data_IF_792388777075
#
_entry.id   IF_792388777075
#
_cell.length_a   1.000
_cell.length_b   1.000
_cell.length_c   1.000
_cell.angle_alpha   90.00
_cell.angle_beta   90.00
_cell.angle_gamma   90.00
#
_symmetry.space_group_name_H-M   'P 1'
#
loop_
_entity.id
_entity.type
_entity.pdbx_description
1 polymer ?
#
# COMPACT_ATOMS: atom_id res chain seq x y z
N UNK A 1 11.61 6.97 -1.89
CA UNK A 1 10.59 7.42 -2.55
C UNK A 1 9.97 6.16 -2.21
N UNK A 2 9.26 6.28 -0.55
CA UNK A 2 8.83 4.83 -0.24
C UNK A 2 7.49 4.72 -0.38
N UNK A 3 6.42 5.56 -0.50
CA UNK A 3 5.43 5.84 -0.99
C UNK A 3 4.80 5.09 -2.39
N UNK A 4 5.68 4.88 -3.15
CA UNK A 4 5.51 4.15 -4.48
C UNK A 4 5.39 2.70 -4.52
N UNK A 5 6.02 1.73 -3.81
CA UNK A 5 5.78 0.14 -4.17
C UNK A 5 4.44 -0.27 -3.75
N UNK A 6 3.30 0.72 -2.88
CA UNK A 6 2.29 -0.24 -2.76
C UNK A 6 0.84 0.55 -3.85
N UNK A 7 1.30 1.68 -4.46
CA UNK A 7 0.39 1.84 -6.06
C UNK A 7 0.74 0.49 -7.10
N UNK A 8 2.37 0.39 -7.06
CA UNK A 8 2.78 -0.19 -7.68
C UNK A 8 2.19 -1.77 -7.64
N UNK A 9 2.50 -2.39 -6.69
CA UNK A 9 1.42 -3.85 -6.59
C UNK A 9 0.05 -3.35 -6.82
N UNK A 10 -0.73 -2.40 -6.33
CA UNK A 10 -2.06 -2.46 -7.25
C UNK A 10 -2.54 -2.15 -8.32
N UNK A 11 -1.03 -1.87 -9.52
CA UNK A 11 -1.44 -2.20 -10.60
C UNK A 11 -1.10 -3.17 -10.87
N UNK A 12 -0.34 -4.21 -10.53
CA UNK A 12 -0.08 -5.48 -11.20
C UNK A 12 -1.40 -6.16 -10.88
N UNK A 13 -2.07 -6.57 -9.53
CA UNK A 13 -2.80 -6.84 -8.84
C UNK A 13 -3.96 -5.96 -10.23
N UNK A 14 -4.14 -4.97 -10.87
CA UNK A 14 -5.66 -4.37 -11.30
C UNK A 14 -5.14 -5.21 -12.68
N UNK A 15 -3.83 -5.35 -13.40
CA UNK A 15 -3.04 -6.23 -14.25
C UNK A 15 -3.72 -7.90 -14.17
N UNK A 16 -3.47 -8.05 -13.05
CA UNK A 16 -4.27 -9.41 -12.95
C UNK A 16 -5.23 -10.16 -13.64
N UNK A 17 -6.27 -8.98 -12.78
CA UNK A 17 -7.88 -9.25 -13.01
C UNK A 17 -8.53 -8.15 -14.27
N UNK A 18 -7.73 -7.93 -15.26
CA UNK A 18 -7.82 -7.49 -16.69
C UNK A 18 -8.86 -5.93 -16.30
N UNK A 19 -8.27 -5.49 -15.31
CA UNK A 19 -9.03 -3.99 -15.10
C UNK A 19 -8.07 -2.93 -15.56
N UNK A 20 -7.66 -2.88 -16.96
CA UNK A 20 -6.46 -1.71 -17.26
C UNK A 20 -7.31 -0.34 -16.59
N UNK A 21 -8.90 -0.56 -16.50
CA UNK A 21 -9.03 1.15 -16.55
C UNK A 21 -8.54 0.82 -15.24
N UNK A 22 -8.96 0.61 -13.96
CA UNK A 22 -8.36 1.03 -12.90
C UNK A 22 -6.91 1.14 -12.79
N UNK A 23 -6.18 0.43 -13.38
CA UNK A 23 -4.69 0.03 -13.41
C UNK A 23 -4.14 2.00 -13.57
N UNK A 24 -4.49 2.44 -14.91
CA UNK A 24 -4.54 3.27 -15.37
C UNK A 24 -5.21 4.84 -14.73
N UNK A 25 -6.26 4.63 -13.39
CA UNK A 25 -6.63 5.74 -12.54
C UNK A 25 -5.30 5.72 -11.42
N UNK A 26 -4.96 4.38 -11.33
CA UNK A 26 -4.07 4.78 -10.17
C UNK A 26 -3.06 5.19 -10.98
N UNK A 27 -2.42 4.80 -11.53
CA UNK A 27 -0.79 5.42 -12.10
C UNK A 27 -0.99 7.26 -12.61
N UNK A 28 -2.25 7.38 -13.10
CA UNK A 28 -2.40 8.82 -13.10
C UNK A 28 -2.28 9.00 -11.46
N UNK A 29 -3.50 8.92 -11.02
CA UNK A 29 -3.31 9.31 -9.04
C UNK A 29 -1.82 9.41 -8.91
N UNK A 30 -0.81 8.34 -9.30
CA UNK A 30 0.25 8.68 -8.45
C UNK A 30 1.37 9.14 -9.31
N UNK A 31 1.40 9.38 -10.06
CA UNK A 31 1.90 10.39 -11.04
C UNK A 31 1.36 12.30 -10.73
N UNK A 32 0.21 12.25 -9.86
CA UNK A 32 -0.47 13.55 -9.72
C UNK A 32 0.12 13.83 -8.59
N UNK A 33 0.44 12.84 -7.59
CA UNK A 33 0.82 12.70 -6.09
C UNK A 33 2.19 13.28 -6.29
N UNK A 34 2.98 12.12 -7.49
CA UNK A 34 4.61 12.66 -7.26
C UNK A 34 4.59 14.61 -7.75
N UNK A 35 3.97 14.71 -8.77
CA UNK A 35 4.30 16.24 -9.28
C UNK A 35 3.78 17.18 -8.50
N UNK A 36 2.69 16.82 -7.52
CA UNK A 36 2.55 17.67 -6.77
C UNK A 36 3.59 17.61 -5.34
N UNK A 37 3.77 16.56 -4.81
CA UNK A 37 4.71 16.37 -3.96
C UNK A 37 6.00 17.01 -3.92
N UNK A 38 6.87 17.16 -5.43
CA UNK A 38 7.61 18.05 -6.04
C UNK A 38 7.41 19.43 -5.03
N UNK A 39 5.93 20.08 -5.10
CA UNK A 39 6.25 21.59 -4.98
C UNK A 39 5.69 21.74 -3.17
N UNK A 40 5.59 20.71 -2.97
CA UNK A 40 4.78 20.73 -0.74
C UNK A 40 5.84 20.38 -0.05
N UNK A 41 5.60 21.42 1.01
CA UNK A 41 6.26 21.15 2.04
C UNK A 41 6.64 19.96 2.37
N UNK A 42 8.00 19.27 3.10
CA UNK A 42 8.10 18.17 3.45
C UNK A 42 6.45 17.40 4.44
N UNK A 43 5.73 18.00 5.57
CA UNK A 43 4.92 17.37 6.24
C UNK A 43 3.73 16.97 5.26
N UNK A 44 3.57 17.68 4.14
CA UNK A 44 1.97 17.29 3.28
C UNK A 44 2.63 16.46 2.43
N UNK A 45 4.01 16.88 1.56
CA UNK A 45 4.39 15.56 1.06
C UNK A 45 4.17 14.30 1.46
N UNK A 46 4.31 13.82 2.79
CA UNK A 46 4.13 12.75 3.17
C UNK A 46 2.81 12.40 3.46
N UNK A 47 1.97 13.22 3.83
CA UNK A 47 0.48 12.60 3.52
C UNK A 47 -0.27 12.35 2.21
N UNK A 48 0.42 13.27 1.48
CA UNK A 48 0.24 13.03 -0.46
C UNK A 48 0.43 11.64 -0.18
N UNK A 49 1.68 11.66 -0.11
CA UNK A 49 1.85 9.95 -0.47
C UNK A 49 1.10 8.99 0.21
N UNK A 50 0.87 9.36 1.74
CA UNK A 50 0.02 8.50 2.43
C UNK A 50 -1.13 7.91 1.56
N UNK A 51 -1.95 9.30 1.02
CA UNK A 51 -3.57 9.14 0.42
C UNK A 51 -3.09 8.38 -0.53
N UNK A 52 -1.79 8.11 -1.33
CA UNK A 52 -1.78 7.48 -2.50
C UNK A 52 -1.73 5.81 -2.00
N UNK A 53 -0.79 5.87 -1.32
CA UNK A 53 -0.43 4.43 -0.48
C UNK A 53 -2.10 4.32 0.21
N UNK A 54 -2.43 4.40 0.86
CA UNK A 54 -3.78 4.42 1.34
C UNK A 54 -5.34 4.25 -0.08
N UNK A 55 -5.40 5.36 -1.16
CA UNK A 55 -6.00 4.79 -1.96
C UNK A 55 -6.02 3.40 -2.52
N UNK A 56 -4.22 2.91 -3.34
CA UNK A 56 -4.02 2.00 -3.88
C UNK A 56 -4.24 0.84 -3.18
N UNK A 57 -4.11 0.56 -2.04
CA UNK A 57 -4.68 -0.42 -0.81
C UNK A 57 -6.15 -0.84 -0.78
N UNK A 58 -7.12 0.40 -0.29
CA UNK A 58 -9.18 0.16 -1.19
C UNK A 58 -9.24 -0.34 -2.52
N UNK A 59 -8.21 -0.08 -3.47
CA UNK A 59 -8.28 -1.04 -4.65
C UNK A 59 -8.28 -2.32 -4.56
N UNK A 60 -6.87 -3.00 -3.41
CA UNK A 60 -6.15 -3.96 -3.85
C UNK A 60 -7.40 -4.98 -2.82
N UNK A 61 -7.85 -4.26 -1.96
CA UNK A 61 -8.97 -5.05 -0.96
C UNK A 61 -10.25 -5.26 -1.97
N UNK A 62 -10.80 -4.13 -2.70
CA UNK A 62 -11.97 -4.46 -3.08
C UNK A 62 -11.70 -5.25 -4.39
N UNK A 63 -10.99 -5.35 -4.76
CA UNK A 63 -10.58 -6.72 -6.19
C UNK A 63 -10.24 -7.72 -5.54
N UNK A 64 -9.50 -7.56 -4.41
CA UNK A 64 -9.28 -9.17 -3.80
C UNK A 64 -11.19 -9.59 -3.24
N UNK A 65 -11.47 -8.56 -2.86
CA UNK A 65 -13.20 -9.24 -2.15
C UNK A 65 -14.19 -9.76 -3.49
N UNK A 66 -13.93 -8.47 -4.38
CA UNK A 66 -14.42 -9.15 -5.79
C UNK A 66 -14.43 -10.37 -6.57
N UNK A 67 -12.95 -10.94 -6.66
CA UNK A 67 -12.44 -12.11 -6.97
C UNK A 67 -12.18 -13.26 -6.21
N UNK A 68 -12.68 -13.24 -4.65
CA UNK A 68 -12.63 -14.24 -3.71
C UNK A 68 -11.25 -14.80 -3.45
N UNK A 69 -10.18 -13.62 -3.46
CA UNK A 69 -8.82 -14.06 -3.25
C UNK A 69 -8.50 -13.73 -2.11
N UNK A 70 -8.10 -14.42 -1.34
CA UNK A 70 -8.28 -14.60 0.34
C UNK A 70 -6.33 -14.25 0.55
N UNK A 71 -6.30 -14.17 0.08
CA UNK A 71 -4.55 -14.07 0.24
C UNK A 71 -4.17 -12.60 -0.19
N UNK A 72 -4.91 -12.02 -0.90
CA UNK A 72 -4.46 -10.70 -1.50
C UNK A 72 -5.31 -9.60 -0.65
N UNK A 73 -6.63 -9.89 -0.07
CA UNK A 73 -8.02 -9.99 1.28
C UNK A 73 -6.76 -9.61 2.37
N UNK A 74 -6.10 -10.87 3.22
CA UNK A 74 -5.09 -10.85 3.62
C UNK A 74 -3.93 -10.21 3.91
N UNK A 75 -3.11 -9.88 2.52
CA UNK A 75 -1.79 -9.04 2.45
C UNK A 75 -1.95 -7.62 2.86
N UNK A 76 -3.50 -7.57 2.01
CA UNK A 76 -4.04 -6.30 2.24
C UNK A 76 -4.68 -5.32 4.25
N UNK A 77 -5.22 -6.36 4.82
CA UNK A 77 -5.27 -6.39 5.98
C UNK A 77 -3.95 -5.90 6.97
N UNK A 78 -2.83 -7.00 6.15
CA UNK A 78 -1.62 -7.27 6.97
C UNK A 78 -0.93 -5.29 7.00
N UNK A 79 -1.27 -5.16 5.86
CA UNK A 79 -0.38 -3.57 5.57
C UNK A 79 -1.36 -2.60 5.74
N UNK A 80 -2.85 -2.65 6.19
CA UNK A 80 -3.51 -1.47 7.06
C UNK A 80 -2.92 -1.47 8.41
N UNK A 81 -3.58 -2.70 9.27
CA UNK A 81 -2.82 -3.34 10.30
C UNK A 81 -1.46 -2.19 10.71
N UNK A 82 -0.49 -2.55 9.89
CA UNK A 82 0.63 -2.64 10.01
C UNK A 82 0.82 -0.80 9.73
N UNK A 83 0.35 -0.09 8.89
CA UNK A 83 0.31 1.34 8.60
C UNK A 83 -0.20 1.99 10.06
N UNK A 84 -1.68 1.57 10.39
CA UNK A 84 -2.23 2.07 11.48
C UNK A 84 -1.62 2.13 12.85
N UNK A 85 -1.40 0.51 13.12
CA UNK A 85 -0.63 -0.19 14.92
C UNK A 85 0.33 0.45 15.02
N UNK A 86 1.76 0.34 13.62
CA UNK A 86 2.98 0.58 13.68
C UNK A 86 3.27 2.00 13.49
N UNK A 87 3.38 3.24 14.64
CA UNK A 87 3.69 4.48 14.40
C UNK A 87 5.24 4.31 14.34
N UNK A 88 6.31 5.06 13.70
CA UNK A 88 7.60 5.35 13.56
C UNK A 88 8.23 5.85 15.18
N UNK A 89 7.11 5.63 16.06
CA UNK A 89 7.86 6.10 17.19
C UNK A 89 7.29 5.23 18.84
N UNK A 90 8.10 5.04 19.56
CA UNK A 90 8.23 3.77 20.70
C UNK A 90 8.49 2.70 20.13
N UNK A 91 8.51 1.32 21.35
CA UNK A 91 8.45 0.24 21.32
C UNK A 91 7.71 -0.47 21.49
N UNK A 92 7.50 -2.00 21.18
CA UNK A 92 6.34 -2.79 21.66
C UNK A 92 7.04 -4.13 21.76
N UNK A 93 6.34 -4.57 23.21
CA UNK A 93 7.54 -5.64 23.47
C UNK A 93 9.29 -5.26 23.78
N UNK A 94 9.75 -4.56 23.80
CA UNK A 94 11.02 -4.19 23.77
C UNK A 94 12.30 -3.79 22.18
N UNK A 95 11.10 -4.21 21.46
CA UNK A 95 11.43 -3.90 20.08
C UNK A 95 11.02 -2.40 19.59
N UNK A 96 12.12 -2.43 18.89
CA UNK A 96 11.67 -0.91 17.87
C UNK A 96 10.21 -0.98 16.76
N UNK A 97 9.29 -0.14 17.39
CA UNK A 97 8.28 -0.44 16.34
C UNK A 97 8.66 -0.44 14.96
N UNK A 98 10.14 0.02 14.18
CA UNK A 98 10.53 -0.22 12.87
C UNK A 98 10.84 -1.39 12.81
N UNK A 99 10.54 -2.26 13.77
CA UNK A 99 11.45 -3.80 13.15
C UNK A 99 9.65 -4.70 12.96
N UNK A 100 8.62 -4.13 13.70
CA UNK A 100 7.96 -5.20 13.67
C UNK A 100 7.12 -4.80 12.47
N UNK A 101 7.38 -3.41 12.04
CA UNK A 101 6.86 -2.64 10.77
C UNK A 101 7.28 -3.39 9.98
N UNK A 102 8.73 -3.96 9.48
CA UNK A 102 9.62 -4.34 8.36
C UNK A 102 8.92 -5.91 8.63
N UNK A 103 8.89 -6.81 9.75
CA UNK A 103 7.90 -7.87 9.82
C UNK A 103 6.65 -7.89 9.13
N UNK A 104 6.35 -6.98 10.09
CA UNK A 104 4.78 -7.42 8.91
C UNK A 104 4.56 -6.77 7.44
N UNK A 105 5.78 -5.93 6.90
CA UNK A 105 5.42 -5.59 5.15
C UNK A 105 6.10 -7.27 4.71
N UNK A 106 7.08 -7.85 5.47
CA UNK A 106 7.38 -8.81 4.74
C UNK A 106 6.46 -9.91 5.07
N UNK A 107 6.07 -10.60 5.98
CA UNK A 107 4.35 -11.34 5.61
C UNK A 107 3.48 -10.62 4.46
N UNK A 108 2.78 -9.27 4.71
CA UNK A 108 2.16 -8.49 3.66
C UNK A 108 3.04 -9.28 2.03
N UNK A 109 4.18 -8.93 1.63
CA UNK A 109 4.70 -8.97 0.59
C UNK A 109 4.68 -10.61 0.16
N UNK A 110 4.62 -11.86 1.00
CA UNK A 110 4.46 -13.13 1.07
C UNK A 110 3.24 -13.40 0.24
N UNK A 111 2.63 -12.87 1.47
CA UNK A 111 0.77 -12.75 0.94
C UNK A 111 0.36 -12.50 -0.03
N UNK A 112 0.79 -11.24 -0.74
CA UNK A 112 0.82 -10.64 -2.38
C UNK A 112 1.73 -11.97 -3.44
N UNK A 113 2.92 -11.94 -3.05
CA UNK A 113 3.59 -12.68 -4.23
C UNK A 113 3.16 -14.19 -4.48
N UNK A 114 1.44 -14.73 -3.71
CA UNK A 114 1.42 -15.69 -3.51
C UNK A 114 0.03 -15.45 -3.97
N UNK A 115 -1.21 -14.11 -3.80
CA UNK A 115 -1.77 -13.64 -4.55
C UNK A 115 -2.32 -12.98 -6.01
N UNK A 116 -0.89 -12.79 -6.72
CA UNK A 116 -0.44 -12.44 -7.72
C UNK A 116 -0.70 -14.09 -8.73
#
# INVERSE_FOLDING_TARGET
AAGAGVPLIAMEFCAKYGSAMLANKIAIFLLAVIIVAAFLPPKTKEVATQAASGFSMLVILILSFSNKNYFGLGAGLTYVIAGLVLSSEGSILGFPNVDWLHYALIIGNYLFLRSI
#
